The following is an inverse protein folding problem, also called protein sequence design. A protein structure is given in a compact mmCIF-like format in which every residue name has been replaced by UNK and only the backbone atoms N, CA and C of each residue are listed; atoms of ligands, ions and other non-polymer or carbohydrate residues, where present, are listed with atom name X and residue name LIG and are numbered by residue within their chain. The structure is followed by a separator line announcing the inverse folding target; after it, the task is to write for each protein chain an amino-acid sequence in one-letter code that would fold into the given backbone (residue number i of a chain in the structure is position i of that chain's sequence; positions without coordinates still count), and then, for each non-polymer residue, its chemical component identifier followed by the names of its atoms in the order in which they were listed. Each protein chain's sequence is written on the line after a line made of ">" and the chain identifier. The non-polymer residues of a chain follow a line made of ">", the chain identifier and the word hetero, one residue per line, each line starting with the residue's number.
data_IF_824690727112
#
_entry.id   IF_824690727112
#
_cell.length_a   1.000
_cell.length_b   1.000
_cell.length_c   1.000
_cell.angle_alpha   90.00
_cell.angle_beta   90.00
_cell.angle_gamma   90.00
#
_symmetry.space_group_name_H-M   'P 1'
#
loop_
_entity.id
_entity.type
_entity.pdbx_description
1 polymer ?
#
# COMPACT_ATOMS: atom_id res chain seq x y z
N UNK A 1 17.70 -4.81 24.09
CA UNK A 1 16.60 -3.68 24.31
C UNK A 1 15.53 -4.34 22.82
N UNK A 2 14.36 -4.30 24.02
CA UNK A 2 12.99 -4.61 23.19
C UNK A 2 12.52 -2.80 21.97
N UNK A 3 12.73 -3.40 20.78
CA UNK A 3 12.27 -2.51 19.79
C UNK A 3 10.98 -1.80 19.85
N UNK A 4 10.86 -0.70 20.04
CA UNK A 4 9.66 -0.12 20.39
C UNK A 4 8.96 0.00 19.17
N UNK A 5 7.71 -0.18 19.31
CA UNK A 5 6.83 -0.75 18.05
C UNK A 5 6.67 0.78 17.76
N UNK A 6 6.66 1.31 16.30
CA UNK A 6 6.80 2.98 16.00
C UNK A 6 5.15 3.32 16.47
N UNK A 7 4.35 2.46 16.03
CA UNK A 7 2.73 2.47 16.38
C UNK A 7 2.54 3.04 17.84
N UNK A 8 3.32 2.52 18.79
CA UNK A 8 3.21 2.46 20.34
C UNK A 8 3.67 4.60 20.37
N UNK A 9 4.86 4.69 19.28
CA UNK A 9 5.56 6.39 19.48
C UNK A 9 4.49 6.89 19.27
N UNK A 10 3.63 7.07 17.89
CA UNK A 10 2.76 7.60 17.48
C UNK A 10 1.78 7.60 18.27
N UNK A 11 1.19 6.65 18.80
CA UNK A 11 -0.10 6.14 20.21
C UNK A 11 0.10 7.80 20.88
N UNK A 12 1.41 7.53 21.54
CA UNK A 12 2.06 8.29 23.02
C UNK A 12 1.98 9.52 22.42
N UNK A 13 2.53 9.98 21.29
CA UNK A 13 2.98 11.08 20.95
C UNK A 13 0.96 12.08 20.53
N UNK A 14 0.33 10.97 19.88
CA UNK A 14 -1.06 11.59 20.02
C UNK A 14 -1.59 11.85 21.14
N UNK A 15 -1.64 11.05 22.38
CA UNK A 15 -2.31 11.21 23.68
C UNK A 15 -1.34 12.51 24.19
N UNK A 16 -0.38 12.64 24.28
CA UNK A 16 0.35 13.99 24.89
C UNK A 16 -0.18 15.27 24.38
N UNK A 17 -0.59 14.99 22.65
CA UNK A 17 -1.30 16.49 22.24
C UNK A 17 -2.69 16.40 23.00
N UNK A 18 -3.77 15.26 23.04
CA UNK A 18 -4.86 15.25 23.72
C UNK A 18 -5.47 15.94 24.87
N UNK A 19 -4.00 15.33 25.56
CA UNK A 19 -4.14 15.46 27.39
C UNK A 19 -3.59 16.84 27.74
N UNK A 20 -2.27 17.66 26.83
CA UNK A 20 -2.30 18.92 26.91
C UNK A 20 -3.22 20.20 26.34
N UNK A 21 -3.55 19.33 25.15
CA UNK A 21 -5.48 19.90 24.58
C UNK A 21 -6.03 20.48 25.88
N UNK A 22 -6.87 18.99 26.20
CA UNK A 22 -7.61 19.06 27.49
C UNK A 22 -7.46 19.81 28.78
N UNK A 23 -6.17 20.27 28.74
CA UNK A 23 -5.80 20.87 30.44
C UNK A 23 -5.66 22.19 30.31
N UNK A 24 -5.44 22.60 28.83
CA UNK A 24 -5.63 24.07 28.59
C UNK A 24 -6.95 25.26 27.93
N UNK A 25 -7.79 23.95 27.39
CA UNK A 25 -8.55 24.32 26.78
C UNK A 25 -9.93 23.22 27.45
N UNK A 26 -11.32 24.25 27.34
CA UNK A 26 -12.18 23.72 28.22
C UNK A 26 -13.40 23.71 27.13
N UNK A 27 -12.98 23.98 25.87
CA UNK A 27 -14.21 24.00 24.90
C UNK A 27 -13.94 22.58 24.29
N UNK A 28 -14.19 21.48 24.33
CA UNK A 28 -14.02 20.26 23.58
C UNK A 28 -15.16 19.96 22.44
N UNK A 29 -14.40 20.60 21.29
CA UNK A 29 -15.18 20.47 19.76
C UNK A 29 -15.06 18.41 19.48
N UNK A 30 -16.71 18.71 18.65
CA UNK A 30 -17.30 17.19 18.20
C UNK A 30 -15.94 16.62 17.13
N UNK A 31 -15.01 17.20 16.50
CA UNK A 31 -13.70 16.76 15.99
C UNK A 31 -12.79 16.43 16.79
N UNK A 32 -12.50 16.87 17.87
CA UNK A 32 -11.78 16.26 19.22
C UNK A 32 -12.01 15.57 19.99
N UNK A 33 -13.76 15.25 20.01
CA UNK A 33 -14.33 13.78 20.56
C UNK A 33 -14.15 12.69 19.65
N UNK A 34 -14.00 12.82 18.46
CA UNK A 34 -14.13 11.85 17.40
C UNK A 34 -12.75 11.07 17.04
N UNK A 35 -11.63 12.26 16.90
CA UNK A 35 -10.35 12.16 17.18
C UNK A 35 -10.18 10.99 18.65
N UNK A 36 -10.22 11.36 19.80
CA UNK A 36 -9.78 11.16 20.65
C UNK A 36 -11.01 9.54 21.02
N UNK A 37 -11.79 9.61 20.71
CA UNK A 37 -12.34 8.19 20.58
C UNK A 37 -12.12 6.95 19.33
N UNK A 38 -10.82 7.56 18.12
CA UNK A 38 -10.42 6.72 17.43
C UNK A 38 -8.91 6.45 18.16
N UNK A 39 -8.43 7.30 19.22
CA UNK A 39 -7.29 7.30 19.40
C UNK A 39 -7.55 6.20 20.44
N UNK A 40 -8.83 6.24 22.00
CA UNK A 40 -9.03 5.20 22.56
C UNK A 40 -8.76 3.41 21.56
N UNK A 41 -9.77 3.27 20.74
CA UNK A 41 -9.72 2.46 19.59
C UNK A 41 -8.29 2.03 19.69
N UNK A 42 -7.45 2.84 18.96
CA UNK A 42 -6.53 2.34 18.76
C UNK A 42 -5.41 1.81 19.87
N UNK A 43 -5.70 2.27 21.06
CA UNK A 43 -4.82 1.78 22.19
C UNK A 43 -5.27 0.72 23.08
N UNK A 44 -6.36 0.06 22.70
CA UNK A 44 -6.85 -0.66 23.13
C UNK A 44 -6.83 -2.22 21.98
N UNK A 45 -6.82 -1.80 21.11
CA UNK A 45 -6.04 -2.97 19.87
C UNK A 45 -5.00 -3.25 19.62
N UNK A 46 -3.96 -2.16 20.14
CA UNK A 46 -2.83 -1.97 20.08
C UNK A 46 -1.79 -3.57 21.01
N UNK A 47 -2.84 -3.97 21.64
CA UNK A 47 -1.59 -5.20 22.23
C UNK A 47 -2.44 -6.67 21.57
N UNK A 48 -3.31 -6.70 20.99
CA UNK A 48 -3.70 -8.21 19.74
C UNK A 48 -3.37 -7.81 18.38
N UNK A 49 -3.85 -6.58 18.09
CA UNK A 49 -3.77 -5.97 16.44
C UNK A 49 -3.22 -5.44 16.03
N UNK A 50 -1.63 -5.55 16.18
CA UNK A 50 -0.97 -4.33 15.69
C UNK A 50 -0.73 -3.88 14.35
N UNK A 51 -1.27 -4.61 13.65
CA UNK A 51 -1.74 -4.83 12.04
C UNK A 51 -2.43 -3.76 11.40
N UNK A 52 -3.86 -3.99 12.00
CA UNK A 52 -4.72 -3.57 12.44
C UNK A 52 -4.91 -1.89 12.86
N UNK A 53 -3.77 -1.81 13.81
CA UNK A 53 -3.72 -0.78 14.43
C UNK A 53 -2.76 0.17 13.74
N UNK A 54 -1.64 -0.41 12.74
CA UNK A 54 -1.18 0.59 11.80
C UNK A 54 -2.89 1.24 10.77
N UNK A 55 -3.42 0.15 10.40
CA UNK A 55 -4.47 0.91 9.31
C UNK A 55 -4.76 2.01 10.19
N UNK A 56 -5.27 1.99 11.33
CA UNK A 56 -6.49 2.82 11.84
C UNK A 56 -5.50 3.93 12.33
N UNK A 57 -4.13 3.98 12.38
CA UNK A 57 -3.37 5.23 12.85
C UNK A 57 -2.81 5.56 11.61
N UNK A 58 -3.36 5.28 10.30
CA UNK A 58 -2.78 5.85 9.03
C UNK A 58 -4.09 6.75 8.92
N UNK A 59 -5.22 5.86 9.06
CA UNK A 59 -7.02 6.54 8.59
C UNK A 59 -6.55 7.58 9.76
N UNK A 60 -6.62 7.30 10.59
CA UNK A 60 -6.78 8.65 11.38
C UNK A 60 -5.56 10.13 11.51
N UNK A 61 -4.83 9.61 11.09
CA UNK A 61 -3.47 10.88 10.71
C UNK A 61 -4.28 11.95 9.54
N UNK A 62 -4.19 10.57 8.52
CA UNK A 62 -5.69 11.32 6.72
C UNK A 62 -6.24 11.64 7.42
N UNK A 63 -7.33 11.65 8.28
CA UNK A 63 -8.67 12.30 8.59
C UNK A 63 -8.49 13.62 9.21
N UNK A 64 -7.11 13.41 10.10
CA UNK A 64 -6.90 14.56 10.96
C UNK A 64 -5.95 15.67 9.79
N UNK A 65 -5.31 14.97 8.77
CA UNK A 65 -4.85 16.19 8.09
C UNK A 65 -5.33 16.71 7.13
N UNK A 66 -6.42 16.51 7.00
CA UNK A 66 -7.68 17.07 5.81
C UNK A 66 -8.58 17.60 6.98
N UNK A 67 -7.86 17.43 8.47
CA UNK A 67 -9.19 18.83 9.50
C UNK A 67 -10.34 18.21 9.73
N UNK A 68 -10.80 17.04 9.44
CA UNK A 68 -12.09 15.79 9.84
C UNK A 68 -12.14 15.79 11.23
N UNK A 69 -10.73 15.25 11.87
CA UNK A 69 -10.56 14.43 13.13
C UNK A 69 -9.70 15.92 13.57
N UNK A 70 -9.21 16.09 15.08
CA UNK A 70 -8.48 16.90 15.67
C UNK A 70 -7.99 15.82 16.65
N UNK A 71 -6.90 16.43 17.34
CA UNK A 71 -5.91 15.84 18.82
C UNK A 71 -5.24 16.68 19.28
N UNK A 72 -5.65 17.87 19.01
CA UNK A 72 -5.77 19.25 19.51
C UNK A 72 -6.75 20.52 19.29
N UNK A 73 -6.95 21.54 20.24
CA UNK A 73 -7.55 22.69 19.81
C UNK A 73 -6.49 23.49 19.47
N UNK A 74 -5.28 23.20 20.08
CA UNK A 74 -3.67 24.35 19.24
C UNK A 74 -3.10 23.31 18.25
N UNK A 75 -3.58 23.70 16.89
CA UNK A 75 -3.60 23.12 16.05
C UNK A 75 -2.45 23.64 14.88
N UNK A 76 -1.18 23.37 15.00
CA UNK A 76 0.03 24.23 14.04
C UNK A 76 -0.46 24.25 13.10
N UNK A 77 -1.20 24.92 12.29
CA UNK A 77 -1.27 24.84 10.86
C UNK A 77 -0.11 25.26 9.56
N UNK A 78 0.28 24.23 8.75
CA UNK A 78 1.01 24.95 7.88
C UNK A 78 0.39 25.25 6.44
N UNK A 79 -0.05 26.32 6.09
CA UNK A 79 -0.95 26.52 4.67
C UNK A 79 -0.12 27.50 3.67
N UNK A 80 -0.39 27.16 2.54
CA UNK A 80 -0.15 28.20 1.16
C UNK A 80 -1.74 28.33 0.58
N UNK A 81 -1.94 29.60 0.14
CA UNK A 81 -3.29 29.29 -0.77
C UNK A 81 -4.45 28.57 -0.21
N UNK A 82 -4.91 29.21 0.76
CA UNK A 82 -6.04 28.22 1.79
C UNK A 82 -5.87 26.69 1.49
N UNK A 83 -4.98 26.16 1.41
CA UNK A 83 -4.81 24.79 1.84
C UNK A 83 -4.00 24.74 3.39
N UNK A 84 -4.77 24.48 4.00
CA UNK A 84 -3.89 24.11 5.73
C UNK A 84 -3.75 23.10 5.98
N UNK A 85 -2.62 22.36 6.94
CA UNK A 85 -2.34 21.13 7.06
C UNK A 85 -1.74 21.16 8.44
N UNK A 86 -2.48 20.00 9.06
CA UNK A 86 -2.05 20.25 10.22
C UNK A 86 -0.29 19.82 10.53
N UNK A 87 0.23 20.33 11.09
CA UNK A 87 2.12 19.87 11.24
C UNK A 87 2.27 18.50 11.96
N UNK A 88 1.02 18.59 13.18
CA UNK A 88 1.63 17.41 13.47
C UNK A 88 1.05 16.30 13.75
N UNK A 89 -0.29 15.92 12.92
CA UNK A 89 -0.59 14.66 12.03
C UNK A 89 0.00 14.81 10.83
N UNK A 90 0.64 15.69 10.25
CA UNK A 90 1.67 15.40 9.25
C UNK A 90 2.85 15.03 9.49
N UNK A 91 3.48 15.01 10.23
CA UNK A 91 4.96 14.61 10.61
C UNK A 91 4.90 13.17 11.52
N UNK A 92 3.50 12.97 11.94
CA UNK A 92 3.38 11.43 12.63
C UNK A 92 3.10 10.30 10.93
N UNK A 93 2.37 11.42 10.20
CA UNK A 93 1.99 10.21 9.11
C UNK A 93 3.07 10.36 8.44
N UNK A 94 4.19 10.49 8.38
CA UNK A 94 5.22 10.89 7.66
C UNK A 94 6.51 9.65 7.83
N UNK A 95 6.38 9.81 9.46
CA UNK A 95 7.41 9.23 10.11
C UNK A 95 6.53 7.70 9.93
N UNK A 96 5.72 7.44 10.27
CA UNK A 96 4.77 5.95 10.07
C UNK A 96 5.39 5.88 8.99
N UNK A 97 4.58 6.00 7.83
CA UNK A 97 5.04 6.05 6.71
C UNK A 97 6.40 5.49 6.33
N UNK A 98 7.11 6.13 7.20
CA UNK A 98 8.71 5.73 6.47
C UNK A 98 9.62 4.89 7.37
N UNK A 99 8.84 4.54 8.56
CA UNK A 99 8.94 3.33 9.33
C UNK A 99 8.55 1.51 9.14
N UNK A 100 7.17 2.39 8.57
CA UNK A 100 6.40 0.64 8.00
C UNK A 100 5.87 0.63 6.32
N UNK A 101 7.27 1.62 5.96
CA UNK A 101 7.23 1.24 4.30
C UNK A 101 7.56 -0.04 3.93
N UNK A 102 7.77 -1.26 4.78
CA UNK A 102 8.14 -2.25 3.74
C UNK A 102 6.74 -2.78 3.79
N UNK A 103 5.90 -2.30 4.80
CA UNK A 103 4.53 -3.36 5.10
C UNK A 103 4.09 -2.46 4.14
N UNK A 104 3.41 -1.45 3.63
CA UNK A 104 2.88 -0.32 2.55
C UNK A 104 3.51 -0.77 1.26
N UNK A 105 4.61 -1.24 0.93
CA UNK A 105 5.10 -1.66 0.05
C UNK A 105 4.76 -3.21 -0.46
N UNK A 106 4.62 -4.06 0.58
CA UNK A 106 4.13 -5.04 0.35
C UNK A 106 2.73 -5.36 -0.18
N UNK A 107 1.59 -4.79 0.84
CA UNK A 107 0.21 -4.43 -0.10
C UNK A 107 0.46 -4.11 -1.22
N UNK A 108 1.08 -3.02 -1.65
CA UNK A 108 0.75 -2.40 -3.16
C UNK A 108 1.31 -3.41 -3.73
N UNK A 109 2.71 -4.42 -3.70
CA UNK A 109 3.12 -5.72 -4.78
C UNK A 109 2.07 -6.44 -4.58
N UNK A 110 1.39 -7.13 -3.52
CA UNK A 110 0.31 -8.21 -3.70
C UNK A 110 -0.85 -7.83 -4.11
N UNK A 111 -1.07 -6.72 -4.39
CA UNK A 111 -2.36 -6.31 -5.25
C UNK A 111 -1.76 -6.27 -6.38
N UNK A 112 -0.55 -6.17 -7.07
CA UNK A 112 -0.22 -5.90 -8.39
C UNK A 112 0.27 -7.28 -8.95
N UNK A 113 0.92 -8.25 -8.12
CA UNK A 113 1.29 -9.75 -8.42
C UNK A 113 0.15 -10.13 -9.19
N UNK A 114 -0.90 -10.33 -8.88
CA UNK A 114 -2.02 -11.30 -9.31
C UNK A 114 -2.29 -10.68 -10.65
N UNK A 115 -2.00 -9.61 -11.12
CA UNK A 115 -2.33 -8.98 -12.35
C UNK A 115 -0.94 -9.07 -13.13
N UNK A 116 0.13 -8.51 -13.18
CA UNK A 116 0.95 -8.27 -13.70
C UNK A 116 1.93 -9.65 -13.99
N UNK A 117 2.04 -10.39 -13.28
CA UNK A 117 2.52 -11.97 -13.50
C UNK A 117 1.65 -12.20 -14.75
N UNK A 118 0.36 -12.69 -14.91
CA UNK A 118 -0.62 -13.00 -16.11
C UNK A 118 -0.46 -11.91 -17.29
N UNK A 119 -0.36 -10.38 -16.95
CA UNK A 119 -0.42 -9.64 -17.92
C UNK A 119 1.10 -9.27 -18.57
N UNK A 120 2.48 -9.77 -18.01
CA UNK A 120 4.17 -9.84 -17.92
C UNK A 120 4.08 -11.36 -19.07
N UNK A 121 3.80 -12.20 -18.09
CA UNK A 121 3.25 -13.89 -19.35
C UNK A 121 2.34 -13.70 -20.98
N UNK A 122 1.04 -13.09 -20.55
CA UNK A 122 0.34 -13.03 -21.64
C UNK A 122 1.65 -12.09 -22.80
N UNK A 123 2.14 -10.94 -21.93
CA UNK A 123 2.84 -10.08 -23.44
C UNK A 123 4.10 -10.75 -23.67
N UNK A 124 5.12 -11.11 -23.37
CA UNK A 124 5.80 -12.19 -23.44
C UNK A 124 5.79 -13.29 -24.72
N UNK A 125 4.35 -14.16 -24.40
CA UNK A 125 3.61 -14.87 -24.74
C UNK A 125 3.90 -14.21 -26.86
N UNK A 126 2.93 -12.99 -26.72
CA UNK A 126 2.45 -12.26 -27.54
C UNK A 126 3.48 -11.90 -28.70
N UNK A 127 4.83 -11.83 -28.08
CA UNK A 127 6.02 -11.57 -28.72
C UNK A 127 6.87 -12.68 -29.48
N UNK A 128 6.72 -13.96 -28.81
CA UNK A 128 7.15 -15.04 -29.06
C UNK A 128 6.22 -15.38 -30.18
N UNK A 129 5.02 -15.38 -30.20
CA UNK A 129 3.71 -15.43 -31.07
C UNK A 129 4.53 -15.17 -32.60
N UNK A 130 4.58 -13.37 -32.53
CA UNK A 130 5.23 -12.41 -33.64
C UNK A 130 6.41 -13.07 -33.85
N UNK A 131 7.65 -13.62 -33.15
CA UNK A 131 8.98 -14.29 -33.56
C UNK A 131 8.89 -15.35 -34.53
N UNK A 132 7.18 -16.38 -33.63
CA UNK A 132 7.25 -17.32 -34.56
C UNK A 132 6.74 -17.55 -35.69
N UNK A 133 5.59 -16.77 -35.78
CA UNK A 133 4.71 -16.21 -36.85
C UNK A 133 5.20 -16.70 -38.32
N UNK A 134 6.60 -16.31 -38.91
CA UNK A 134 6.94 -16.47 -40.07
C UNK A 134 7.97 -17.92 -40.12
N UNK A 135 7.80 -18.50 -39.08
CA UNK A 135 8.69 -20.07 -39.13
C UNK A 135 8.23 -20.80 -39.59
N UNK A 136 8.84 -21.45 -40.54
CA UNK A 136 8.10 -23.14 -40.99
C UNK A 136 7.64 -24.14 -40.07
N UNK A 137 6.40 -24.75 -40.38
CA UNK A 137 6.15 -25.79 -39.42
C UNK A 137 7.24 -26.94 -38.86
N UNK A 138 8.47 -27.26 -39.86
CA UNK A 138 9.11 -27.84 -39.99
C UNK A 138 10.38 -27.29 -38.60
N UNK A 139 10.38 -25.96 -38.81
CA UNK A 139 11.11 -25.37 -38.00
C UNK A 139 10.72 -25.11 -36.51
N UNK A 140 9.80 -24.91 -36.19
CA UNK A 140 8.82 -24.89 -35.38
C UNK A 140 8.88 -26.23 -34.62
N UNK A 141 8.77 -27.33 -34.80
CA UNK A 141 8.80 -28.68 -34.80
C UNK A 141 10.06 -28.95 -34.14
N UNK A 142 10.99 -28.77 -35.03
CA UNK A 142 12.32 -28.77 -34.51
C UNK A 142 12.89 -28.04 -33.66
N UNK A 143 12.32 -27.01 -33.34
CA UNK A 143 12.50 -26.22 -31.86
C UNK A 143 11.82 -26.85 -30.38
N UNK A 144 10.70 -27.22 -30.77
CA UNK A 144 10.38 -27.73 -29.68
C UNK A 144 11.03 -29.08 -28.94
N UNK A 145 11.34 -30.18 -30.37
CA UNK A 145 12.37 -30.88 -30.05
C UNK A 145 13.42 -30.83 -28.84
N UNK A 146 14.30 -29.47 -29.28
CA UNK A 146 15.42 -29.19 -29.05
C UNK A 146 15.33 -29.00 -27.37
N UNK A 147 14.29 -28.72 -26.85
CA UNK A 147 13.78 -28.70 -25.48
C UNK A 147 14.15 -27.36 -24.83
N UNK A 148 15.35 -26.48 -25.30
CA UNK A 148 15.48 -24.90 -24.81
C UNK A 148 14.84 -23.82 -25.34
N UNK A 149 13.45 -24.46 -24.76
CA UNK A 149 12.95 -23.43 -24.80
C UNK A 149 11.86 -22.73 -23.10
N UNK A 150 11.66 -21.35 -22.97
CA UNK A 150 11.05 -21.24 -22.02
C UNK A 150 9.62 -21.47 -22.04
N UNK A 151 8.94 -21.73 -20.97
CA UNK A 151 7.52 -21.86 -20.83
C UNK A 151 6.53 -21.71 -21.63
N UNK A 152 7.14 -20.16 -21.67
CA UNK A 152 5.72 -19.11 -22.95
C UNK A 152 6.53 -19.14 -24.29
N UNK A 153 7.56 -19.67 -24.68
CA UNK A 153 7.65 -19.77 -25.81
C UNK A 153 7.33 -21.36 -26.29
N UNK A 154 6.90 -22.22 -25.77
CA UNK A 154 6.69 -23.69 -25.31
C UNK A 154 5.38 -23.43 -26.16
N UNK A 155 4.42 -22.24 -24.98
CA UNK A 155 3.19 -22.45 -25.35
C UNK A 155 2.68 -21.62 -26.34
N UNK A 156 3.16 -20.61 -26.46
CA UNK A 156 3.29 -19.89 -28.12
C UNK A 156 3.46 -20.90 -29.45
N UNK A 157 4.52 -21.72 -29.56
CA UNK A 157 4.89 -22.69 -30.51
C UNK A 157 4.20 -23.71 -30.22
N UNK A 158 3.21 -24.02 -29.27
CA UNK A 158 2.52 -25.45 -29.65
C UNK A 158 0.82 -24.33 -29.72
N UNK A 159 0.12 -23.41 -29.74
CA UNK A 159 -0.52 -23.12 -30.43
C UNK A 159 -0.57 -22.36 -31.63
N UNK A 160 0.52 -21.93 -32.19
CA UNK A 160 0.77 -21.86 -33.43
C UNK A 160 0.63 -22.95 -34.00
N UNK A 161 1.22 -23.59 -34.01
CA UNK A 161 1.27 -25.74 -34.73
C UNK A 161 -0.30 -26.15 -34.28
N UNK A 162 -1.06 -25.85 -33.39
CA UNK A 162 -2.23 -26.36 -33.18
C UNK A 162 -3.09 -25.28 -34.12
N UNK A 163 -3.01 -24.11 -34.25
CA UNK A 163 -3.77 -23.33 -35.08
C UNK A 163 -3.51 -23.58 -36.98
N UNK A 164 -2.50 -23.78 -37.03
CA UNK A 164 -2.11 -24.62 -38.46
C UNK A 164 -2.81 -26.33 -38.57
N UNK A 165 -2.61 -26.74 -37.64
CA UNK A 165 -3.12 -28.07 -38.19
C UNK A 165 -4.39 -27.80 -38.65
N UNK A 166 -5.37 -27.09 -37.96
CA UNK A 166 -6.82 -26.60 -37.66
C UNK A 166 -7.67 -26.08 -39.10
N UNK A 167 -6.12 -25.04 -40.13
CA UNK A 167 -6.83 -24.44 -41.69
C UNK A 167 -6.57 -26.01 -42.16
#
# INVERSE_FOLDING_TARGET
>A
MKKIAPELIVIGALWICAVTSGYHDTFIGDRFLLGIIGLVVSTILLIRYTLLVLYLLLLLLLLSFVEIIAFSNTNYYFGFNGFKVNLISTSLLIYLCFKRRNVIRQWYADRNSSNDVAATENRKMALFKREFENESTYELEKRLEKGNLVPEARTALTEILNDRSRE
#
